data_IF_405994482611
#
_entry.id   IF_405994482611
#
_cell.length_a   1.000
_cell.length_b   1.000
_cell.length_c   1.000
_cell.angle_alpha   90.00
_cell.angle_beta   90.00
_cell.angle_gamma   90.00
#
_symmetry.space_group_name_H-M   'P 1'
#
loop_
_entity.id
_entity.type
_entity.pdbx_description
1 polymer ?
#
# COMPACT_ATOMS: atom_id res chain seq x y z
N UNK A 1 -9.59 -3.08 -6.19
CA UNK A 1 -9.78 -2.68 -7.73
C UNK A 1 -8.69 -2.27 -8.20
N UNK A 2 -9.31 -2.32 -9.64
CA UNK A 2 -8.20 -2.45 -10.91
C UNK A 2 -8.00 -1.29 -10.28
N UNK A 3 -8.57 -0.09 -9.96
CA UNK A 3 -7.77 1.60 -10.26
C UNK A 3 -7.79 1.63 -8.50
N UNK A 4 -7.96 1.08 -7.54
CA UNK A 4 -8.09 1.42 -6.38
C UNK A 4 -6.58 2.22 -5.64
N UNK A 5 -6.96 3.36 -5.00
CA UNK A 5 -5.42 4.04 -4.60
C UNK A 5 -4.92 3.38 -3.75
N UNK A 6 -3.61 3.29 -3.38
CA UNK A 6 -2.98 2.49 -2.02
C UNK A 6 -3.63 2.43 -0.72
N UNK A 7 -3.62 4.02 -0.28
CA UNK A 7 -4.55 4.00 0.81
C UNK A 7 -5.68 3.24 1.10
N UNK A 8 -6.56 3.40 0.24
CA UNK A 8 -8.04 2.51 0.13
C UNK A 8 -7.75 1.08 0.44
N UNK A 9 -6.82 0.68 -0.10
CA UNK A 9 -6.64 -0.89 -0.09
C UNK A 9 -6.21 -1.40 1.30
N UNK A 10 -5.38 0.08 1.82
CA UNK A 10 -4.41 -0.88 3.18
C UNK A 10 -5.99 -0.34 4.15
N UNK A 11 -6.76 0.60 4.10
CA UNK A 11 -7.52 0.75 4.95
C UNK A 11 -8.46 -0.06 5.33
N UNK A 12 -9.26 -0.90 3.87
CA UNK A 12 -10.09 -2.71 3.86
C UNK A 12 -9.16 -3.17 4.45
N UNK A 13 -8.03 -3.29 3.71
CA UNK A 13 -7.20 -4.84 4.56
C UNK A 13 -6.70 -4.57 5.95
N UNK A 14 -6.28 -3.79 6.73
CA UNK A 14 -5.96 -3.36 7.92
C UNK A 14 -7.73 -3.75 8.72
N UNK A 15 -8.87 -2.69 8.04
CA UNK A 15 -10.11 -3.62 9.14
C UNK A 15 -10.59 -4.62 8.82
N UNK A 16 -10.00 -5.53 7.95
CA UNK A 16 -10.34 -7.19 7.84
C UNK A 16 -9.24 -7.78 8.88
N UNK A 17 -7.80 -7.09 8.57
CA UNK A 17 -6.98 -8.11 9.48
C UNK A 17 -7.19 -7.68 11.21
N UNK A 18 -7.62 -6.61 11.46
CA UNK A 18 -8.23 -6.18 13.44
C UNK A 18 -9.38 -7.65 13.68
N UNK A 19 -10.35 -7.90 12.75
CA UNK A 19 -11.50 -9.07 12.72
C UNK A 19 -10.42 -10.62 13.04
N UNK A 20 -9.49 -10.39 12.68
CA UNK A 20 -8.54 -12.13 12.84
C UNK A 20 -7.81 -11.76 13.55
N UNK A 21 -7.10 -12.43 14.50
CA UNK A 21 -5.87 -12.50 15.31
C UNK A 21 -4.96 -13.34 14.81
N UNK A 22 -3.64 -11.91 13.96
CA UNK A 22 -3.20 -12.84 13.01
C UNK A 22 -1.94 -12.18 13.57
N UNK A 23 -0.39 -12.99 13.23
CA UNK A 23 0.75 -12.10 13.53
C UNK A 23 1.08 -11.24 12.75
N UNK A 24 1.99 -10.43 13.06
CA UNK A 24 2.81 -9.44 12.72
C UNK A 24 3.23 -9.81 11.01
N UNK A 25 3.94 -11.25 11.10
CA UNK A 25 4.30 -12.04 9.94
C UNK A 25 3.46 -12.13 9.23
N UNK A 26 2.36 -12.86 9.22
CA UNK A 26 1.08 -12.83 8.58
C UNK A 26 0.28 -11.71 8.01
N UNK A 27 0.55 -10.87 9.30
CA UNK A 27 -0.15 -9.48 8.24
C UNK A 27 1.06 -8.65 6.71
N UNK A 28 2.36 -8.96 7.12
CA UNK A 28 2.96 -8.20 6.40
C UNK A 28 3.23 -9.40 4.81
N UNK A 29 2.88 -10.87 5.33
CA UNK A 29 2.86 -11.87 4.06
C UNK A 29 1.73 -11.32 3.15
N UNK A 30 0.22 -11.54 3.71
CA UNK A 30 -1.00 -10.94 3.10
C UNK A 30 -1.08 -9.72 3.00
N UNK A 31 -0.26 -8.69 3.71
CA UNK A 31 -0.37 -7.45 2.99
C UNK A 31 0.69 -7.49 1.44
N UNK A 32 2.03 -7.92 0.75
CA UNK A 32 2.47 -8.39 -0.06
C UNK A 32 1.89 -9.09 -0.84
N UNK A 33 1.03 -9.96 -0.57
CA UNK A 33 0.16 -10.53 -1.97
C UNK A 33 -0.89 -10.25 -1.95
N UNK A 34 -1.69 -9.52 -1.23
CA UNK A 34 -2.42 -8.43 -1.25
C UNK A 34 -2.48 -7.54 -2.73
N UNK A 35 -1.30 -7.04 -2.94
CA UNK A 35 -0.91 -5.98 -3.78
C UNK A 35 -1.34 -6.10 -5.27
N UNK A 36 -1.92 -5.23 -5.80
CA UNK A 36 -2.24 -5.77 -7.15
C UNK A 36 -0.82 -5.74 -8.31
N UNK A 37 -1.25 -7.01 -8.52
CA UNK A 37 0.33 -7.36 -9.68
C UNK A 37 1.04 -6.05 -10.34
N UNK A 38 1.80 -5.98 -10.91
CA UNK A 38 2.76 -4.99 -11.20
C UNK A 38 2.39 -3.48 -10.95
N UNK A 39 1.74 -3.47 -9.66
CA UNK A 39 1.47 -2.01 -9.34
C UNK A 39 2.81 -1.23 -9.19
N UNK A 40 3.20 0.25 -9.13
CA UNK A 40 4.19 0.26 -9.17
C UNK A 40 4.65 0.71 -7.31
N UNK A 41 3.82 0.62 -6.42
CA UNK A 41 4.23 -0.08 -5.15
C UNK A 41 4.75 -1.49 -5.08
N UNK A 42 3.76 -2.30 -5.85
CA UNK A 42 4.80 -4.03 -5.42
C UNK A 42 5.96 -3.66 -6.38
N UNK A 43 6.06 -3.07 -7.29
CA UNK A 43 7.09 -3.38 -7.63
C UNK A 43 8.65 -2.70 -6.39
N UNK A 44 8.07 -1.53 -6.18
CA UNK A 44 8.77 -0.83 -5.23
C UNK A 44 9.24 -1.56 -3.83
N UNK A 45 7.94 -2.66 -3.42
CA UNK A 45 8.62 -3.48 -2.34
C UNK A 45 9.37 -4.48 -2.86
N UNK A 46 9.04 -4.88 -4.25
CA UNK A 46 10.34 -5.82 -4.67
C UNK A 46 11.77 -5.32 -5.06
N UNK A 47 11.95 -4.62 -5.08
CA UNK A 47 13.09 -3.85 -5.19
C UNK A 47 13.75 -3.81 -3.96
N UNK A 48 13.11 -3.20 -2.34
CA UNK A 48 13.95 -3.05 -1.58
C UNK A 48 12.63 -3.76 -0.67
N UNK A 49 12.71 -5.00 -0.09
CA UNK A 49 11.98 -5.91 0.19
C UNK A 49 12.13 -5.71 1.75
N UNK A 50 10.55 -5.18 2.58
CA UNK A 50 10.50 -4.50 4.08
C UNK A 50 11.03 -6.31 4.99
N UNK A 51 11.65 -5.91 6.00
CA UNK A 51 11.74 -7.28 6.81
C UNK A 51 10.47 -6.79 7.89
N UNK A 52 10.27 -6.33 8.49
CA UNK A 52 8.90 -6.20 8.70
C UNK A 52 7.50 -5.90 8.62
N UNK A 53 6.83 -5.65 8.94
CA UNK A 53 4.84 -5.37 9.00
C UNK A 53 5.29 -3.62 8.80
N UNK A 54 6.02 -2.95 10.21
CA UNK A 54 6.27 -1.81 9.92
C UNK A 54 7.26 -0.56 8.64
N UNK A 55 7.92 -1.86 8.70
CA UNK A 55 8.60 -1.03 7.69
C UNK A 55 7.94 -1.07 6.16
N UNK A 56 7.42 -1.78 6.19
CA UNK A 56 6.16 -1.96 4.72
C UNK A 56 5.09 -0.74 4.45
N UNK A 57 4.36 -0.59 6.02
CA UNK A 57 3.54 0.10 6.36
C UNK A 57 4.34 1.75 6.46
N UNK A 58 5.30 1.76 6.84
CA UNK A 58 5.87 3.07 6.41
C UNK A 58 6.68 3.49 4.97
N UNK A 59 7.10 2.26 4.25
CA UNK A 59 6.98 2.41 3.00
C UNK A 59 5.53 2.74 2.02
N UNK A 60 4.53 1.88 2.81
CA UNK A 60 3.11 2.69 2.06
C UNK A 60 2.78 3.88 2.06
N UNK A 61 3.14 4.63 4.11
CA UNK A 61 2.94 5.57 3.96
C UNK A 61 3.64 7.02 2.87
N UNK A 62 4.55 6.63 3.02
CA UNK A 62 5.69 7.44 1.96
C UNK A 62 5.02 7.26 0.43
N UNK A 63 4.54 5.86 -0.43
CA UNK A 63 4.01 5.98 -1.81
C UNK A 63 2.42 6.54 -1.33
N UNK A 64 1.73 6.62 -1.01
CA UNK A 64 0.83 7.50 -0.46
C UNK A 64 0.51 9.03 -0.62
N UNK A 65 1.81 9.43 0.32
CA UNK A 65 1.84 10.74 -0.52
C UNK A 65 2.43 10.83 -1.57
N UNK A 66 3.63 10.51 -2.41
CA UNK A 66 3.85 10.43 -3.41
C UNK A 66 2.33 10.53 -4.39
N UNK A 67 1.57 9.66 -4.28
CA UNK A 67 0.22 9.58 -5.20
C UNK A 67 -0.85 10.26 -5.09
N UNK A 68 -1.05 10.59 -4.28
CA UNK A 68 -1.79 11.35 -3.69
C UNK A 68 -1.57 13.13 -4.79
N UNK A 69 0.27 13.54 -3.67
CA UNK A 69 0.89 14.42 -4.77
C UNK A 69 1.02 14.70 -6.29
N UNK A 70 0.72 13.61 -6.79
CA UNK A 70 0.50 13.41 -8.50
C UNK A 70 -0.55 13.79 -8.91
N UNK A 71 -1.47 12.97 -7.67
CA UNK A 71 -3.05 13.14 -8.63
C UNK A 71 -3.30 14.66 -8.49
N UNK A 72 -3.26 15.43 -6.99
CA UNK A 72 -3.64 16.86 -6.74
C UNK A 72 -2.94 17.83 -7.96
N UNK A 73 -1.21 17.40 -8.42
CA UNK A 73 -0.95 18.13 -9.62
C UNK A 73 -1.54 17.76 -10.78
N UNK A 74 -1.93 16.64 -11.33
CA UNK A 74 -2.66 16.39 -12.42
C UNK A 74 -3.65 17.11 -12.50
N UNK A 75 -4.88 17.67 -11.52
CA UNK A 75 -5.81 18.20 -11.19
C UNK A 75 -5.52 19.71 -11.80
N UNK A 76 -4.58 20.18 -11.39
CA UNK A 76 -4.30 21.49 -11.24
C UNK A 76 -3.38 22.03 -12.61
N UNK A 77 -3.07 21.18 -13.06
CA UNK A 77 -2.45 21.41 -14.63
C UNK A 77 -3.42 20.79 -15.49
N UNK A 78 -4.49 20.47 -15.42
CA UNK A 78 -6.16 19.95 -16.39
C UNK A 78 -6.79 21.61 -15.99
N UNK A 79 -6.75 22.47 -15.42
CA UNK A 79 -7.71 23.85 -15.21
C UNK A 79 -7.13 24.23 -16.09
#
# INVERSE_FOLDING_TARGET
>A
GKDEPLRNFIERFNKEAVQVNTTDDMKKYLLERGLRPRSNFAKAVGIEKPRTLDELLQKAQSYIQYEEVEVADAIRHAR
#
